data_IF_910625663132
#
_entry.id   IF_910625663132
#
_cell.length_a   1.000
_cell.length_b   1.000
_cell.length_c   1.000
_cell.angle_alpha   90.00
_cell.angle_beta   90.00
_cell.angle_gamma   90.00
#
_symmetry.space_group_name_H-M   'P 1'
#
loop_
_entity.id
_entity.type
_entity.pdbx_description
1 polymer ?
#
# COMPACT_ATOMS: atom_id res chain seq x y z
N UNK A 1 -12.94 -5.90 2.36
CA UNK A 1 -13.87 -3.89 2.30
C UNK A 1 -13.20 -2.73 2.75
N UNK A 2 -12.93 -1.85 1.58
CA UNK A 2 -12.83 -0.78 1.84
C UNK A 2 -13.34 0.01 3.19
N UNK A 3 -12.44 0.39 3.87
CA UNK A 3 -13.71 1.39 4.52
C UNK A 3 -13.39 2.92 4.54
N UNK A 4 -14.38 3.57 5.05
CA UNK A 4 -14.28 4.92 4.96
C UNK A 4 -13.31 5.60 5.61
N UNK A 5 -12.42 6.72 5.76
CA UNK A 5 -11.17 7.42 6.68
C UNK A 5 -11.98 7.74 7.81
N UNK A 6 -11.90 7.38 8.43
CA UNK A 6 -12.71 7.97 10.10
C UNK A 6 -11.62 8.62 10.87
N UNK A 7 -12.17 9.76 11.35
CA UNK A 7 -11.04 10.37 12.62
C UNK A 7 -9.98 9.48 13.09
N UNK A 8 -10.94 9.26 14.16
CA UNK A 8 -10.39 7.50 15.00
C UNK A 8 -9.30 6.47 14.34
N UNK A 9 -9.46 6.22 13.02
CA UNK A 9 -8.92 5.08 12.49
C UNK A 9 -7.42 5.94 12.19
N UNK A 10 -7.56 7.00 11.67
CA UNK A 10 -6.42 8.35 11.05
C UNK A 10 -5.21 8.47 12.18
N UNK A 11 -6.12 8.57 13.26
CA UNK A 11 -5.39 8.83 15.06
C UNK A 11 -4.59 7.37 15.06
N UNK A 12 -5.09 6.57 15.14
CA UNK A 12 -4.48 5.06 15.21
C UNK A 12 -3.19 4.62 14.53
N UNK A 13 -3.84 5.04 13.07
CA UNK A 13 -2.35 4.98 12.19
C UNK A 13 -1.33 5.44 12.30
N UNK A 14 -1.39 7.08 12.89
CA UNK A 14 -0.74 7.78 12.83
C UNK A 14 0.30 7.20 14.46
N UNK A 15 -0.54 6.86 15.32
CA UNK A 15 -0.02 6.22 16.72
C UNK A 15 1.03 5.22 16.45
N UNK A 16 0.93 4.45 14.78
CA UNK A 16 1.60 3.12 14.89
C UNK A 16 2.99 3.42 14.65
N UNK A 17 3.76 2.83 14.99
CA UNK A 17 4.92 2.25 14.68
C UNK A 17 5.39 0.66 14.60
N UNK A 18 6.24 0.40 13.44
CA UNK A 18 6.36 -0.80 13.19
C UNK A 18 7.89 -0.92 14.33
N UNK A 19 7.75 -1.86 14.62
CA UNK A 19 8.81 -2.79 15.67
C UNK A 19 9.29 -4.03 15.19
N UNK A 20 8.72 -4.88 14.74
CA UNK A 20 9.52 -5.82 13.95
C UNK A 20 9.84 -5.80 12.85
N UNK A 21 9.28 -5.18 11.73
CA UNK A 21 9.09 -4.88 10.15
C UNK A 21 9.74 -3.53 9.88
N UNK A 22 9.06 -3.54 8.47
CA UNK A 22 8.86 -2.22 7.68
C UNK A 22 7.39 -1.96 7.66
N UNK A 23 6.72 -0.88 8.09
CA UNK A 23 5.47 -0.45 7.92
C UNK A 23 5.31 0.05 6.15
N UNK A 24 4.86 -0.27 5.31
CA UNK A 24 3.95 0.40 3.84
C UNK A 24 2.96 1.23 4.48
N UNK A 25 3.07 2.96 3.38
CA UNK A 25 1.94 3.46 3.71
C UNK A 25 1.64 3.60 1.96
N UNK A 26 0.96 3.38 1.54
CA UNK A 26 0.53 3.39 -0.16
C UNK A 26 -0.60 4.33 -0.32
N UNK A 27 0.20 5.29 -1.38
CA UNK A 27 -1.30 6.46 -1.92
C UNK A 27 -1.34 6.09 -3.15
N UNK A 28 -2.60 6.17 -3.62
CA UNK A 28 -2.72 6.84 -4.78
C UNK A 28 -4.21 7.42 -5.02
N UNK A 29 -3.90 8.38 -5.93
CA UNK A 29 -4.64 9.22 -6.54
C UNK A 29 -5.67 8.43 -7.95
N UNK A 30 -6.74 8.54 -7.46
CA UNK A 30 -7.68 8.17 -7.98
C UNK A 30 -9.15 9.27 -9.21
N UNK A 31 -8.18 10.08 -9.02
CA UNK A 31 -9.29 11.49 -9.65
C UNK A 31 -9.19 11.11 -11.20
N UNK A 32 -10.41 11.56 -11.50
CA UNK A 32 -11.06 11.19 -12.64
C UNK A 32 -10.39 12.07 -14.06
N UNK A 33 -9.81 13.24 -13.43
CA UNK A 33 -8.91 14.00 -14.24
C UNK A 33 -7.09 13.32 -14.74
N UNK A 34 -6.96 12.62 -13.78
CA UNK A 34 -5.90 11.60 -13.94
C UNK A 34 -5.87 10.20 -14.35
N UNK A 35 -6.77 9.56 -13.53
CA UNK A 35 -7.14 7.47 -14.20
C UNK A 35 -8.29 7.91 -14.79
N UNK A 36 -8.51 8.50 -15.45
CA UNK A 36 -10.48 8.38 -16.03
C UNK A 36 -10.86 6.81 -16.16
N UNK A 37 -10.38 5.96 -16.48
CA UNK A 37 -10.64 4.39 -16.84
C UNK A 37 -10.00 3.65 -15.73
N UNK A 38 -10.48 2.33 -15.18
CA UNK A 38 -10.07 1.11 -14.92
C UNK A 38 -8.89 1.23 -15.30
N UNK A 39 -8.53 0.97 -16.63
CA UNK A 39 -7.25 0.29 -16.94
C UNK A 39 -6.33 1.16 -16.59
N UNK A 40 -6.64 2.98 -16.58
CA UNK A 40 -5.32 3.81 -16.07
C UNK A 40 -5.11 3.64 -14.17
N UNK A 41 -6.00 3.54 -13.89
CA UNK A 41 -6.04 3.14 -12.28
C UNK A 41 -5.25 1.90 -11.99
N UNK A 42 -5.54 0.69 -13.07
CA UNK A 42 -4.07 -0.47 -12.61
C UNK A 42 -2.91 0.05 -13.27
N UNK A 43 -2.65 0.86 -14.23
CA UNK A 43 -1.62 1.19 -14.84
C UNK A 43 -0.83 2.22 -13.48
N UNK A 44 -1.63 2.77 -12.89
CA UNK A 44 -1.14 3.57 -11.90
C UNK A 44 -0.66 3.01 -10.94
N UNK A 45 -1.55 2.31 -10.24
CA UNK A 45 -1.21 0.88 -9.20
C UNK A 45 0.09 0.46 -9.23
N UNK A 46 -0.22 -0.36 -10.65
CA UNK A 46 1.23 -1.25 -11.23
C UNK A 46 2.56 -0.12 -11.07
N UNK A 47 2.39 0.91 -11.97
CA UNK A 47 3.87 1.70 -11.77
C UNK A 47 4.19 1.99 -10.52
N UNK A 48 3.32 2.93 -9.72
CA UNK A 48 3.48 2.93 -8.10
C UNK A 48 4.00 1.59 -7.02
N UNK A 49 3.83 0.45 -7.15
CA UNK A 49 4.47 -0.51 -6.80
C UNK A 49 4.97 -1.13 -7.41
N UNK A 50 5.64 -1.16 -8.28
CA UNK A 50 6.91 -1.79 -8.79
C UNK A 50 7.96 -0.43 -8.73
N UNK A 51 7.23 0.95 -8.80
CA UNK A 51 8.52 1.76 -8.16
C UNK A 51 8.41 1.91 -6.61
N UNK A 52 8.06 1.54 -5.84
CA UNK A 52 7.81 1.12 -4.71
C UNK A 52 8.96 -0.09 -3.96
N UNK A 53 8.46 -1.15 -4.84
CA UNK A 53 9.24 -2.41 -4.46
C UNK A 53 11.12 -1.99 -4.84
N UNK A 54 10.75 -1.37 -5.99
CA UNK A 54 12.72 -0.93 -6.69
C UNK A 54 13.60 -0.12 -5.57
N UNK A 55 12.70 0.96 -4.73
CA UNK A 55 12.60 1.52 -4.18
C UNK A 55 13.18 0.95 -2.34
N UNK A 56 12.35 0.11 -2.19
CA UNK A 56 12.43 -0.97 -1.15
C UNK A 56 13.50 -1.88 -1.37
N UNK A 57 14.08 -2.57 -2.48
CA UNK A 57 15.24 -3.30 -2.32
C UNK A 57 16.85 -2.59 -2.51
N UNK A 58 16.64 -1.04 -2.85
CA UNK A 58 17.58 -0.01 -2.76
C UNK A 58 18.19 0.20 -1.10
N UNK A 59 17.34 0.76 -0.97
CA UNK A 59 16.99 1.37 0.68
C UNK A 59 17.18 0.19 1.98
N UNK A 60 17.03 -1.27 1.43
CA UNK A 60 17.13 -2.31 2.25
C UNK A 60 18.50 -2.81 3.41
N UNK A 61 19.43 -1.81 2.86
CA UNK A 61 20.73 -2.22 3.24
C UNK A 61 20.60 -2.34 4.75
N UNK A 62 19.63 -2.00 6.17
CA UNK A 62 19.87 -2.36 7.32
C UNK A 62 19.07 -3.36 7.59
N UNK A 63 17.90 -4.01 6.85
CA UNK A 63 16.96 -4.85 7.17
C UNK A 63 17.54 -6.21 7.35
N UNK A 64 16.96 -6.95 8.00
CA UNK A 64 17.13 -8.62 8.09
C UNK A 64 16.98 -9.21 6.92
N UNK A 65 17.13 -10.71 6.98
CA UNK A 65 16.72 -11.37 5.74
C UNK A 65 15.04 -11.37 6.03
N UNK A 66 14.96 -11.77 7.19
CA UNK A 66 13.44 -11.68 7.56
C UNK A 66 12.50 -11.00 6.86
N UNK A 67 12.96 -9.43 7.31
CA UNK A 67 12.21 -8.32 7.24
C UNK A 67 12.29 -7.85 5.80
N UNK A 68 13.18 -8.54 5.44
CA UNK A 68 13.14 -8.05 3.38
C UNK A 68 12.04 -8.90 2.88
N UNK A 69 12.12 -10.50 3.50
CA UNK A 69 10.95 -11.25 2.63
C UNK A 69 9.93 -10.34 3.10
N UNK A 70 9.58 -10.67 4.52
CA UNK A 70 8.37 -10.00 4.89
C UNK A 70 7.75 -8.06 4.05
N UNK A 71 8.65 -7.64 4.24
CA UNK A 71 8.05 -6.69 2.99
C UNK A 71 8.16 -6.68 1.68
N UNK A 72 8.33 -7.72 1.35
CA UNK A 72 8.23 -8.66 -0.48
C UNK A 72 6.74 -9.03 -0.47
N UNK A 73 6.93 -9.71 0.69
CA UNK A 73 5.19 -10.07 1.24
C UNK A 73 4.24 -8.77 1.06
N UNK A 74 4.53 -8.23 2.15
CA UNK A 74 3.64 -6.79 2.14
C UNK A 74 3.23 -6.18 0.67
N UNK A 75 4.06 -6.02 0.04
CA UNK A 75 4.17 -5.75 -1.81
C UNK A 75 3.06 -6.73 -2.59
N UNK A 76 3.31 -8.07 -2.06
CA UNK A 76 2.39 -9.19 -2.99
C UNK A 76 0.96 -9.00 -2.27
N UNK A 77 1.30 -8.72 -1.31
CA UNK A 77 -0.50 -8.52 -0.61
C UNK A 77 -0.94 -7.19 -1.31
N UNK A 78 -0.34 -6.09 -1.29
CA UNK A 78 -1.30 -5.23 -1.68
C UNK A 78 -1.57 -4.89 -2.99
N UNK A 79 -0.38 -5.93 -4.04
CA UNK A 79 -1.12 -6.37 -5.27
C UNK A 79 -2.35 -6.95 -5.46
N UNK A 80 -1.99 -7.83 -4.77
CA UNK A 80 -3.26 -8.49 -5.01
C UNK A 80 -4.86 -8.25 -4.19
N UNK A 81 -4.65 -7.39 -3.38
CA UNK A 81 -6.00 -6.47 -2.78
C UNK A 81 -6.70 -5.81 -4.24
N UNK A 82 -5.47 -4.70 -4.97
CA UNK A 82 -6.12 -4.40 -6.53
C UNK A 82 -6.21 -5.08 -7.06
N UNK A 83 -5.94 -6.00 -7.72
CA UNK A 83 -5.69 -7.37 -8.38
C UNK A 83 -7.80 -7.96 -8.16
N UNK A 84 -8.12 -8.69 -7.04
CA UNK A 84 -9.05 -9.14 -6.64
C UNK A 84 -10.40 -8.27 -6.15
N UNK A 85 -9.62 -7.08 -5.12
CA UNK A 85 -10.93 -6.82 -4.30
C UNK A 85 -11.22 -5.42 -4.36
N UNK A 86 -10.30 -4.69 -4.97
CA UNK A 86 -10.14 -3.45 -4.96
C UNK A 86 -11.27 -3.05 -6.21
N UNK A 87 -12.33 -2.11 -5.38
CA UNK A 87 -13.51 -1.53 -5.97
C UNK A 87 -13.49 -0.32 -6.03
N UNK A 88 -13.11 0.98 -6.96
CA UNK A 88 -13.24 2.27 -7.32
C UNK A 88 -14.35 2.99 -6.71
N UNK A 89 -15.58 2.23 -6.46
CA UNK A 89 -16.91 2.57 -5.88
C UNK A 89 -16.62 4.72 -5.94
N UNK A 90 -16.81 5.27 -6.64
CA UNK A 90 -16.23 6.93 -6.97
C UNK A 90 -15.74 7.32 -6.15
N UNK A 91 -14.56 6.53 -5.25
CA UNK A 91 -13.47 7.02 -4.88
C UNK A 91 -12.32 7.73 -6.01
N UNK A 92 -12.07 8.91 -5.02
CA UNK A 92 -10.79 9.94 -5.83
C UNK A 92 -9.81 9.57 -5.36
N UNK A 93 -9.56 8.52 -4.67
CA UNK A 93 -8.21 8.08 -3.96
C UNK A 93 -8.36 7.11 -2.98
N UNK A 94 -7.44 6.44 -3.04
CA UNK A 94 -7.28 5.19 -1.87
C UNK A 94 -5.93 4.95 -0.97
N UNK A 95 -5.99 4.83 0.20
CA UNK A 95 -4.72 4.54 1.35
C UNK A 95 -5.04 3.06 1.51
N UNK A 96 -3.67 1.90 1.32
CA UNK A 96 -3.50 0.78 1.87
C UNK A 96 -2.23 0.99 3.26
N UNK A 97 -2.56 0.43 3.79
CA UNK A 97 -1.10 0.26 5.10
C UNK A 97 -1.33 -1.33 5.46
N UNK A 98 -0.33 -1.34 5.44
CA UNK A 98 0.57 -3.09 5.43
C UNK A 98 1.36 -3.05 6.68
N UNK A 99 1.73 -3.90 7.35
CA UNK A 99 2.57 -4.13 8.21
C UNK A 99 2.69 -5.73 8.56
N UNK A 100 3.06 -6.66 7.56
CA UNK A 100 2.73 -7.75 8.13
C UNK A 100 3.43 -8.69 9.17
N UNK A 101 4.52 -7.82 9.63
CA UNK A 101 5.36 -8.57 10.75
C UNK A 101 5.04 -7.98 12.37
N UNK A 102 4.03 -7.14 11.93
CA UNK A 102 3.50 -6.19 13.28
C UNK A 102 2.13 -6.54 13.54
N UNK A 103 1.49 -7.03 12.12
CA UNK A 103 -0.22 -7.92 12.58
C UNK A 103 -1.17 -6.60 12.26
N UNK A 104 -0.66 -5.92 11.20
CA UNK A 104 -1.54 -4.95 10.59
C UNK A 104 -2.35 -5.46 8.96
#
# INVERSE_FOLDING_TARGET
MAETVSWDGLRELAEFRAEKGCAISFYLDLDPRTAPTAGDAATRTNALLTDGERHAETNNRGLTHDQRVALKQDFARIREYFANEFQRNGAHGVAVFSAGMDNV
#
